data_IF_432515277796
#
_entry.id   IF_432515277796
#
_cell.length_a   1.000
_cell.length_b   1.000
_cell.length_c   1.000
_cell.angle_alpha   90.00
_cell.angle_beta   90.00
_cell.angle_gamma   90.00
#
_symmetry.space_group_name_H-M   'P 1'
#
loop_
_entity.id
_entity.type
_entity.pdbx_description
1 polymer ?
#
# COMPACT_ATOMS: atom_id res chain seq x y z
N UNK A 1 8.41 -28.27 -41.84
CA UNK A 1 8.76 -27.41 -42.02
C UNK A 1 9.30 -26.97 -40.73
N UNK A 2 10.84 -27.22 -40.46
CA UNK A 2 10.95 -26.69 -39.19
C UNK A 2 10.71 -25.14 -39.17
N UNK A 3 9.79 -24.37 -38.19
CA UNK A 3 10.09 -23.15 -37.65
C UNK A 3 11.43 -22.82 -36.74
N UNK A 4 12.04 -22.25 -37.17
CA UNK A 4 13.28 -21.99 -36.69
C UNK A 4 12.59 -20.75 -35.75
N UNK A 5 11.95 -20.87 -34.88
CA UNK A 5 11.60 -19.83 -33.52
C UNK A 5 13.03 -19.54 -32.88
N UNK A 6 12.92 -18.83 -32.13
CA UNK A 6 14.33 -17.97 -31.00
C UNK A 6 15.19 -19.10 -30.38
N UNK A 7 14.80 -20.49 -30.66
CA UNK A 7 14.73 -21.51 -29.42
C UNK A 7 15.45 -22.55 -29.79
N UNK A 8 16.24 -22.64 -31.53
CA UNK A 8 17.03 -23.59 -31.75
C UNK A 8 18.33 -24.10 -30.93
N UNK A 9 18.41 -22.96 -30.32
CA UNK A 9 19.71 -22.98 -29.11
C UNK A 9 19.35 -24.03 -27.92
N UNK A 10 17.68 -23.94 -27.71
CA UNK A 10 16.99 -24.62 -26.25
C UNK A 10 16.13 -25.94 -26.37
N UNK A 11 15.86 -26.18 -27.69
CA UNK A 11 15.23 -27.07 -28.55
C UNK A 11 15.83 -28.35 -28.17
N UNK A 12 16.77 -28.26 -27.43
CA UNK A 12 17.82 -30.05 -27.49
C UNK A 12 18.40 -30.39 -26.25
N UNK A 13 17.91 -29.62 -25.09
CA UNK A 13 18.89 -29.63 -23.55
C UNK A 13 17.77 -29.55 -22.42
N UNK A 14 17.18 -30.00 -21.93
CA UNK A 14 16.32 -30.20 -20.78
C UNK A 14 17.04 -29.36 -19.62
N UNK A 15 18.33 -29.91 -19.62
CA UNK A 15 19.34 -29.19 -18.60
C UNK A 15 19.92 -27.75 -18.50
N UNK A 16 19.47 -27.06 -20.19
CA UNK A 16 19.57 -25.85 -20.19
C UNK A 16 18.66 -24.84 -19.45
N UNK A 17 17.34 -25.21 -20.42
CA UNK A 17 16.30 -24.34 -19.36
C UNK A 17 16.12 -24.49 -18.10
N UNK A 18 15.96 -26.09 -17.33
CA UNK A 18 16.47 -25.89 -16.41
C UNK A 18 17.43 -24.80 -15.23
N UNK A 19 18.50 -25.03 -15.86
CA UNK A 19 19.71 -23.95 -15.48
C UNK A 19 19.24 -22.20 -15.29
N UNK A 20 18.92 -21.92 -16.30
CA UNK A 20 18.52 -20.92 -16.97
C UNK A 20 16.63 -20.68 -16.31
N UNK A 21 16.06 -21.43 -15.89
CA UNK A 21 14.52 -20.96 -15.02
C UNK A 21 15.39 -20.98 -13.69
N UNK A 22 16.08 -21.61 -13.35
CA UNK A 22 16.25 -21.47 -11.61
C UNK A 22 17.50 -20.76 -11.55
N UNK A 23 18.43 -20.15 -12.24
CA UNK A 23 19.09 -18.84 -12.78
C UNK A 23 18.59 -17.44 -12.28
N UNK A 24 17.35 -17.28 -13.40
CA UNK A 24 16.44 -16.63 -13.38
C UNK A 24 15.67 -16.26 -12.03
N UNK A 25 15.17 -17.49 -11.68
CA UNK A 25 14.37 -17.50 -9.97
C UNK A 25 14.99 -16.44 -8.87
N UNK A 26 16.70 -17.45 -9.45
CA UNK A 26 17.46 -17.04 -7.77
C UNK A 26 17.91 -15.74 -8.01
N UNK A 27 17.94 -15.09 -9.33
CA UNK A 27 17.91 -13.74 -9.49
C UNK A 27 16.80 -13.19 -9.01
N UNK A 28 16.06 -13.40 -9.21
CA UNK A 28 14.58 -12.67 -9.14
C UNK A 28 14.28 -12.31 -7.54
N UNK A 29 14.69 -13.57 -6.51
CA UNK A 29 15.00 -14.08 -5.25
C UNK A 29 15.53 -13.25 -4.56
N UNK A 30 16.85 -12.89 -5.50
CA UNK A 30 18.07 -12.51 -4.48
C UNK A 30 17.75 -10.76 -4.97
N UNK A 31 17.37 -9.96 -5.96
CA UNK A 31 16.43 -8.72 -5.95
C UNK A 31 15.91 -8.40 -5.17
N UNK A 32 14.71 -9.54 -4.93
CA UNK A 32 14.00 -9.24 -3.92
C UNK A 32 14.27 -8.87 -2.30
N UNK A 33 15.14 -10.06 -1.82
CA UNK A 33 15.99 -9.69 -0.81
C UNK A 33 17.28 -9.08 -0.44
N UNK A 34 18.15 -9.22 -1.48
CA UNK A 34 19.23 -8.46 -0.98
C UNK A 34 19.22 -7.21 -1.13
N UNK A 35 18.59 -6.34 -2.32
CA UNK A 35 18.02 -5.12 -2.26
C UNK A 35 17.71 -4.47 -1.66
N UNK A 36 16.38 -4.89 -0.29
CA UNK A 36 16.11 -4.37 0.92
C UNK A 36 16.92 -4.66 1.83
N UNK A 37 18.08 -5.93 1.83
CA UNK A 37 18.92 -5.72 3.26
C UNK A 37 20.01 -5.03 3.05
N UNK A 38 20.83 -4.75 1.56
CA UNK A 38 21.79 -3.72 1.62
C UNK A 38 21.03 -2.17 1.70
N UNK A 39 19.91 -1.69 1.13
CA UNK A 39 18.98 -0.56 1.25
C UNK A 39 19.12 -0.19 2.80
N UNK A 40 18.51 -1.26 3.86
CA UNK A 40 18.49 -1.14 5.24
C UNK A 40 19.65 -1.35 5.68
N UNK A 41 20.67 -1.50 5.33
CA UNK A 41 22.46 -1.39 5.76
C UNK A 41 22.38 -0.20 5.78
N UNK A 42 22.85 0.10 4.57
CA UNK A 42 23.43 1.63 4.18
C UNK A 42 22.48 2.52 4.67
N UNK A 43 21.65 2.19 5.44
CA UNK A 43 20.51 3.55 5.24
C UNK A 43 20.80 3.52 7.15
N UNK A 44 20.98 2.38 8.12
CA UNK A 44 21.48 2.79 9.23
C UNK A 44 22.91 2.88 9.44
N UNK A 45 23.34 2.46 8.11
CA UNK A 45 24.76 3.05 8.40
C UNK A 45 25.25 5.08 8.49
N UNK A 46 24.37 5.19 7.80
CA UNK A 46 23.95 6.90 7.44
C UNK A 46 22.90 7.12 8.09
N UNK A 47 22.40 6.95 9.17
CA UNK A 47 21.36 7.19 9.96
C UNK A 47 19.59 7.78 9.36
N UNK A 48 19.63 7.40 8.19
CA UNK A 48 18.37 7.59 7.64
C UNK A 48 17.50 6.65 8.06
N UNK A 49 15.96 6.80 8.29
CA UNK A 49 15.23 6.46 8.51
C UNK A 49 14.53 5.71 6.81
N UNK A 50 14.35 4.64 7.05
CA UNK A 50 13.68 4.10 6.01
C UNK A 50 12.30 4.37 5.18
N UNK A 51 11.70 4.13 7.03
CA UNK A 51 9.93 4.38 6.97
C UNK A 51 10.22 6.16 6.29
N UNK A 52 10.66 7.19 5.96
CA UNK A 52 10.49 8.33 5.14
C UNK A 52 10.11 9.30 6.53
N UNK A 53 11.00 8.50 8.02
CA UNK A 53 10.55 9.94 9.03
C UNK A 53 12.00 10.30 9.04
N UNK A 54 11.66 11.57 9.14
CA UNK A 54 12.71 12.79 9.26
C UNK A 54 14.41 12.18 10.09
N UNK A 55 15.12 12.28 9.26
CA UNK A 55 16.67 11.54 9.46
C UNK A 55 17.29 12.87 10.16
N UNK A 56 17.57 12.48 11.44
CA UNK A 56 18.27 13.16 12.67
C UNK A 56 19.89 14.23 12.20
N UNK A 57 20.59 13.10 10.80
CA UNK A 57 21.84 12.98 10.55
C UNK A 57 21.63 14.70 9.77
N UNK A 58 23.13 15.60 10.04
CA UNK A 58 23.15 16.61 9.25
C UNK A 58 23.49 16.59 8.04
N UNK A 59 23.71 15.31 7.46
CA UNK A 59 24.04 14.50 6.12
C UNK A 59 23.05 13.51 5.49
N UNK A 60 21.96 13.63 5.77
CA UNK A 60 20.92 12.99 5.58
C UNK A 60 20.36 13.25 4.27
N UNK A 61 20.33 14.30 3.34
CA UNK A 61 20.43 15.08 2.17
C UNK A 61 20.75 14.47 1.46
N UNK A 62 22.94 14.29 1.78
CA UNK A 62 23.72 13.82 0.65
C UNK A 62 23.40 12.49 0.28
N UNK A 63 23.13 11.84 2.00
CA UNK A 63 22.76 10.11 1.32
C UNK A 63 21.91 9.54 0.81
N UNK A 64 20.77 10.40 0.97
CA UNK A 64 19.66 10.05 0.10
C UNK A 64 19.54 10.52 -1.01
N UNK A 65 20.43 11.60 -1.64
CA UNK A 65 20.76 11.55 -3.07
C UNK A 65 21.42 10.97 -3.58
N UNK A 66 22.69 9.57 -2.62
CA UNK A 66 23.35 9.17 -3.23
C UNK A 66 22.87 7.92 -3.26
N UNK A 67 21.74 7.39 -2.60
CA UNK A 67 21.15 5.93 -2.22
C UNK A 67 20.68 6.43 -3.81
N UNK A 68 19.54 7.52 -3.76
CA UNK A 68 18.64 7.33 -5.38
C UNK A 68 19.66 7.17 -6.57
N UNK A 69 20.99 7.69 -6.77
CA UNK A 69 21.67 7.75 -7.79
C UNK A 69 22.25 6.03 -8.28
N UNK A 70 22.58 5.58 -6.65
CA UNK A 70 23.04 4.34 -7.16
C UNK A 70 21.47 3.30 -7.56
N UNK A 71 20.11 3.18 -7.07
CA UNK A 71 19.19 2.81 -7.25
C UNK A 71 18.70 2.81 -8.51
N UNK A 72 19.18 4.29 -9.08
CA UNK A 72 18.51 5.17 -10.33
C UNK A 72 19.67 4.10 -11.46
N UNK A 73 20.72 4.07 -11.54
CA UNK A 73 22.22 3.38 -11.79
C UNK A 73 22.09 1.98 -12.63
N UNK A 74 21.58 1.22 -11.08
CA UNK A 74 21.03 -0.05 -11.17
C UNK A 74 19.88 -0.66 -11.90
N UNK A 75 19.03 0.37 -11.86
CA UNK A 75 17.98 0.42 -12.90
C UNK A 75 17.77 0.58 -14.24
N UNK A 76 18.85 1.70 -14.84
CA UNK A 76 19.22 2.10 -16.01
C UNK A 76 20.15 0.61 -16.47
N UNK A 77 21.26 -0.24 -16.10
CA UNK A 77 21.51 -1.23 -16.11
C UNK A 77 20.65 -1.79 -16.67
N UNK A 78 19.99 -2.78 -15.66
CA UNK A 78 19.07 -3.23 -15.73
C UNK A 78 17.95 -3.39 -16.78
N UNK A 79 17.52 -2.08 -17.47
CA UNK A 79 16.52 -1.36 -18.44
C UNK A 79 17.60 -2.11 -19.96
N UNK A 80 18.80 -1.99 -19.61
CA UNK A 80 19.91 -2.48 -20.72
C UNK A 80 19.85 -3.38 -20.87
N UNK A 81 19.92 -4.40 -20.05
CA UNK A 81 19.95 -5.99 -20.42
C UNK A 81 18.89 -6.13 -20.86
N UNK A 82 17.48 -5.83 -20.07
CA UNK A 82 16.53 -6.42 -20.74
C UNK A 82 16.22 -5.99 -21.98
N UNK A 83 16.65 -4.92 -22.81
CA UNK A 83 16.64 -4.56 -24.52
C UNK A 83 17.57 -5.46 -25.23
N UNK A 84 18.85 -5.36 -24.13
CA UNK A 84 19.47 -6.58 -24.91
C UNK A 84 18.86 -7.70 -24.91
N UNK A 85 18.35 -8.35 -23.73
CA UNK A 85 17.80 -9.88 -23.78
C UNK A 85 16.64 -9.58 -25.04
N UNK A 86 15.38 -8.64 -25.12
CA UNK A 86 14.67 -8.59 -26.35
C UNK A 86 14.69 -8.17 -27.23
N UNK A 87 15.90 -7.43 -27.99
CA UNK A 87 16.02 -6.98 -29.07
C UNK A 87 17.21 -7.95 -29.38
N UNK A 88 18.47 -7.30 -28.84
CA UNK A 88 20.02 -8.08 -29.46
C UNK A 88 20.20 -9.38 -29.81
N UNK A 89 19.65 -10.50 -28.57
CA UNK A 89 19.46 -11.77 -28.34
C UNK A 89 18.85 -12.54 -29.23
N UNK A 90 17.72 -11.96 -29.73
CA UNK A 90 16.54 -12.34 -30.83
C UNK A 90 17.17 -12.55 -32.36
N UNK A 91 17.61 -13.76 -33.01
CA UNK A 91 17.52 -14.29 -34.31
C UNK A 91 16.92 -12.72 -35.10
N UNK A 92 16.85 -12.12 -36.38
CA UNK A 92 16.16 -11.66 -36.97
C UNK A 92 15.39 -12.82 -37.52
N UNK A 93 14.12 -12.84 -38.15
CA UNK A 93 13.29 -14.37 -38.48
C UNK A 93 12.92 -13.50 -39.98
N UNK A 94 13.15 -13.78 -40.68
CA UNK A 94 12.70 -12.67 -42.24
C UNK A 94 10.71 -13.85 -42.27
N UNK A 95 10.43 -14.69 -41.77
CA UNK A 95 9.45 -15.38 -41.98
C UNK A 95 8.57 -15.21 -40.43
N UNK A 96 8.17 -13.77 -40.31
CA UNK A 96 7.99 -13.17 -39.04
C UNK A 96 6.19 -13.58 -38.60
N UNK A 97 6.11 -14.35 -38.02
CA UNK A 97 4.79 -14.23 -37.32
C UNK A 97 4.55 -13.66 -36.02
N UNK A 98 2.93 -13.61 -36.57
CA UNK A 98 1.94 -13.12 -35.04
C UNK A 98 1.28 -14.34 -34.71
N UNK A 99 1.59 -14.50 -33.47
CA UNK A 99 0.75 -15.34 -32.70
C UNK A 99 0.02 -15.13 -32.01
N UNK A 100 -1.17 -15.35 -31.47
CA UNK A 100 -1.95 -15.04 -30.84
C UNK A 100 -2.09 -16.10 -29.57
N UNK A 101 -0.90 -16.73 -28.69
CA UNK A 101 -1.13 -17.85 -28.02
C UNK A 101 -1.33 -17.33 -26.39
N UNK A 102 -1.98 -16.00 -26.63
CA UNK A 102 -2.17 -15.64 -25.15
C UNK A 102 -3.81 -16.12 -24.35
N UNK A 103 -4.61 -16.69 -26.20
CA UNK A 103 -5.86 -16.63 -25.55
C UNK A 103 -5.91 -18.36 -26.31
N UNK A 104 -5.09 -18.97 -26.47
CA UNK A 104 -5.06 -20.78 -26.96
C UNK A 104 -4.47 -21.03 -25.57
N UNK A 105 -3.63 -20.51 -24.63
CA UNK A 105 -2.82 -20.92 -23.20
C UNK A 105 -4.11 -20.86 -22.56
N UNK A 106 -5.15 -19.83 -22.53
CA UNK A 106 -5.92 -19.92 -21.71
C UNK A 106 -7.40 -20.96 -21.40
N UNK A 107 -7.17 -21.01 -23.03
CA UNK A 107 -8.51 -22.24 -23.38
C UNK A 107 -7.79 -23.54 -23.34
N UNK A 108 -6.96 -23.71 -23.46
CA UNK A 108 -6.15 -25.27 -23.26
C UNK A 108 -6.11 -25.73 -21.84
N UNK A 109 -5.88 -24.92 -21.15
CA UNK A 109 -5.32 -24.79 -19.42
C UNK A 109 -6.91 -24.92 -18.87
N UNK A 110 -8.10 -24.33 -19.67
CA UNK A 110 -9.39 -24.25 -19.18
C UNK A 110 -10.22 -26.03 -19.76
N UNK A 111 -9.05 -26.46 -20.96
CA UNK A 111 -10.08 -27.72 -21.34
C UNK A 111 -9.18 -29.25 -20.62
N UNK A 112 -8.00 -28.81 -19.93
CA UNK A 112 -6.64 -29.57 -19.43
C UNK A 112 -6.48 -30.81 -20.30
N UNK A 113 -6.29 -29.52 -21.36
CA UNK A 113 -4.81 -30.10 -22.49
C UNK A 113 -3.76 -29.80 -21.46
N UNK A 114 -2.66 -30.58 -21.53
CA UNK A 114 -1.35 -30.30 -21.25
C UNK A 114 -0.34 -29.02 -22.42
N UNK A 115 -0.29 -27.78 -21.84
CA UNK A 115 0.85 -26.95 -22.72
C UNK A 115 2.46 -28.21 -23.23
N UNK A 116 2.65 -27.16 -24.26
CA UNK A 116 4.00 -27.84 -24.33
C UNK A 116 4.66 -26.87 -23.61
N UNK A 117 6.58 -27.64 -23.01
CA UNK A 117 6.79 -27.63 -22.66
C UNK A 117 7.82 -25.95 -22.62
N UNK A 118 7.79 -25.73 -24.06
CA UNK A 118 8.42 -24.73 -24.64
C UNK A 118 8.03 -23.56 -24.69
N UNK A 119 6.22 -23.66 -24.49
CA UNK A 119 5.23 -22.49 -24.32
C UNK A 119 5.72 -22.31 -23.07
N UNK A 120 5.29 -23.45 -21.95
CA UNK A 120 5.67 -22.80 -20.23
C UNK A 120 6.96 -22.48 -20.06
N UNK A 121 7.57 -22.66 -20.49
CA UNK A 121 8.98 -21.89 -20.27
C UNK A 121 9.28 -20.55 -20.88
N UNK A 122 8.99 -20.58 -22.05
CA UNK A 122 8.72 -19.07 -22.85
C UNK A 122 7.52 -18.06 -22.21
N UNK A 123 6.72 -18.21 -21.60
CA UNK A 123 5.98 -17.98 -20.41
C UNK A 123 6.70 -17.73 -19.37
N UNK A 124 7.27 -18.44 -18.35
CA UNK A 124 7.75 -18.56 -17.45
C UNK A 124 9.26 -17.20 -17.30
N UNK A 125 9.91 -17.44 -18.44
CA UNK A 125 11.16 -16.50 -18.27
C UNK A 125 10.99 -14.69 -18.44
N UNK A 126 9.45 -14.87 -19.37
CA UNK A 126 9.08 -13.45 -19.75
C UNK A 126 8.15 -13.02 -18.04
N UNK A 127 7.86 -13.92 -17.43
CA UNK A 127 7.72 -13.42 -16.45
C UNK A 127 8.43 -13.06 -15.68
N UNK A 128 9.61 -13.69 -15.27
CA UNK A 128 11.28 -13.77 -14.38
C UNK A 128 11.91 -12.33 -14.90
N UNK A 129 11.51 -11.99 -16.30
CA UNK A 129 12.63 -10.81 -16.28
C UNK A 129 11.62 -9.47 -16.06
N UNK A 130 10.27 -9.60 -16.10
CA UNK A 130 9.42 -8.18 -15.92
C UNK A 130 9.22 -8.66 -14.20
N UNK A 131 9.28 -9.16 -13.06
CA UNK A 131 9.54 -9.18 -11.87
C UNK A 131 9.90 -7.64 -11.21
N UNK A 132 11.69 -7.85 -11.79
CA UNK A 132 12.11 -6.39 -10.96
C UNK A 132 11.72 -5.08 -11.40
N UNK A 133 11.38 -5.40 -12.92
CA UNK A 133 10.68 -3.98 -13.20
C UNK A 133 9.41 -3.59 -12.38
N UNK A 134 8.37 -4.79 -11.79
CA UNK A 134 6.96 -4.34 -10.83
C UNK A 134 7.73 -3.79 -9.19
N UNK A 135 8.76 -4.71 -9.12
CA UNK A 135 9.37 -4.08 -7.63
C UNK A 135 10.22 -2.94 -8.03
N UNK A 136 11.14 -2.42 -8.46
CA UNK A 136 11.87 -1.58 -8.72
C UNK A 136 11.03 -0.19 -9.15
N UNK A 137 10.02 -0.16 -9.97
CA UNK A 137 9.03 1.16 -9.92
C UNK A 137 8.88 1.73 -9.24
N UNK A 138 7.59 1.02 -7.61
CA UNK A 138 7.18 1.65 -6.46
C UNK A 138 8.36 2.30 -5.38
N UNK A 139 9.42 1.60 -5.92
CA UNK A 139 10.56 1.39 -4.87
C UNK A 139 11.71 2.57 -5.34
N UNK A 140 11.63 2.93 -6.73
CA UNK A 140 12.91 4.01 -7.11
C UNK A 140 11.86 5.29 -7.07
N UNK A 141 10.85 5.21 -7.78
CA UNK A 141 9.97 6.59 -8.05
C UNK A 141 8.46 6.70 -7.38
N UNK A 142 9.19 7.81 -6.68
CA UNK A 142 7.73 8.18 -6.08
C UNK A 142 6.57 8.47 -6.30
N UNK A 143 6.23 8.72 -7.31
CA UNK A 143 5.05 8.91 -8.35
C UNK A 143 3.99 7.10 -8.61
N UNK A 144 5.24 6.74 -8.50
CA UNK A 144 4.34 4.79 -8.05
C UNK A 144 3.67 4.80 -6.94
N UNK A 145 4.04 5.57 -5.59
CA UNK A 145 4.27 4.69 -4.38
C UNK A 145 2.73 4.54 -3.88
N UNK A 146 2.04 5.95 -4.34
CA UNK A 146 0.40 6.73 -3.76
C UNK A 146 -0.46 5.07 -4.90
N UNK A 147 0.20 4.94 -5.76
CA UNK A 147 -0.42 4.18 -6.53
C UNK A 147 0.12 2.71 -6.97
N UNK A 148 0.79 1.50 -6.22
CA UNK A 148 1.53 1.16 -6.90
C UNK A 148 1.12 0.06 -7.22
N UNK A 149 -0.51 -0.35 -7.40
CA UNK A 149 -0.70 -1.30 -7.93
C UNK A 149 -0.85 -0.71 -9.63
N UNK A 150 -1.78 0.00 -9.52
CA UNK A 150 -2.56 0.56 -11.03
C UNK A 150 -1.17 1.16 -11.87
N UNK A 151 -0.50 2.26 -11.37
CA UNK A 151 0.37 2.75 -12.16
C UNK A 151 1.36 1.78 -12.52
N UNK A 152 2.11 0.88 -12.15
CA UNK A 152 3.00 0.12 -12.43
C UNK A 152 3.09 -1.15 -12.97
N UNK A 153 1.29 -1.46 -12.78
CA UNK A 153 1.19 -3.00 -14.01
C UNK A 153 1.11 -2.24 -14.89
N UNK A 154 0.23 -1.04 -15.13
CA UNK A 154 -0.03 -0.15 -16.78
C UNK A 154 1.69 -0.03 -17.27
N UNK A 155 2.76 0.18 -16.39
CA UNK A 155 3.73 0.64 -16.77
C UNK A 155 4.70 -0.72 -17.56
N UNK A 156 4.01 -1.42 -16.55
CA UNK A 156 4.77 -2.62 -17.61
C UNK A 156 3.98 -3.12 -18.82
N UNK A 157 2.37 -3.39 -18.37
CA UNK A 157 1.62 -3.55 -19.64
C UNK A 157 2.16 -2.63 -21.14
N UNK A 158 2.39 -1.26 -20.73
CA UNK A 158 2.25 -0.38 -21.69
C UNK A 158 3.91 -1.09 -22.54
N UNK A 159 5.17 -1.26 -21.72
CA UNK A 159 6.65 -1.24 -21.91
C UNK A 159 6.47 -2.80 -22.69
N UNK A 160 5.62 -3.77 -22.25
CA UNK A 160 5.98 -5.04 -22.85
C UNK A 160 4.88 -4.97 -24.40
N UNK A 161 3.69 -3.56 -24.78
CA UNK A 161 3.34 -3.57 -26.27
C UNK A 161 4.73 -2.84 -26.95
N UNK A 162 5.68 -2.20 -26.07
CA UNK A 162 6.18 -1.35 -26.83
C UNK A 162 7.21 -2.54 -27.45
N UNK A 163 7.84 -3.46 -26.42
CA UNK A 163 8.73 -4.27 -26.87
C UNK A 163 8.17 -4.93 -28.17
N UNK A 164 6.72 -5.77 -28.01
CA UNK A 164 6.39 -6.45 -29.13
C UNK A 164 6.11 -6.02 -29.85
N UNK A 165 5.81 -4.46 -29.88
CA UNK A 165 6.12 -3.30 -31.52
C UNK A 165 7.26 -3.12 -32.01
N UNK A 166 8.23 -3.22 -31.31
CA UNK A 166 9.71 -3.04 -31.41
C UNK A 166 10.12 -4.31 -32.04
N UNK A 167 9.85 -5.66 -31.66
CA UNK A 167 9.80 -6.46 -32.25
C UNK A 167 9.67 -6.47 -33.50
N UNK A 168 8.11 -6.68 -33.72
CA UNK A 168 7.35 -6.84 -34.63
C UNK A 168 7.96 -5.40 -35.94
N UNK A 169 8.51 -4.18 -35.62
CA UNK A 169 8.93 -3.72 -36.48
C UNK A 169 10.42 -4.01 -36.74
N UNK A 170 11.27 -4.20 -35.89
CA UNK A 170 12.47 -5.27 -36.44
C UNK A 170 12.71 -6.95 -36.81
N UNK A 171 11.72 -6.92 -37.03
CA UNK A 171 11.17 -7.92 -37.42
C UNK A 171 11.98 -9.32 -36.92
N UNK A 172 12.33 -9.20 -35.61
CA UNK A 172 12.90 -10.16 -34.30
C UNK A 172 11.88 -11.23 -33.93
N UNK A 173 12.06 -12.49 -33.31
CA UNK A 173 10.95 -13.39 -33.34
C UNK A 173 9.98 -13.28 -33.26
N UNK A 174 8.96 -13.58 -32.13
CA UNK A 174 7.40 -13.72 -32.89
C UNK A 174 6.69 -12.79 -32.15
N UNK A 175 5.81 -12.10 -32.60
CA UNK A 175 4.76 -11.50 -32.12
C UNK A 175 3.98 -12.22 -30.86
N UNK A 176 3.72 -12.16 -29.65
CA UNK A 176 3.49 -12.87 -28.98
C UNK A 176 2.33 -12.28 -28.33
N UNK A 177 0.79 -12.48 -28.27
CA UNK A 177 -0.19 -11.80 -27.06
C UNK A 177 -0.02 -12.37 -25.47
N UNK A 178 0.78 -13.63 -25.41
CA UNK A 178 1.38 -14.33 -24.29
C UNK A 178 2.22 -13.80 -23.47
N UNK A 179 3.41 -13.31 -24.28
CA UNK A 179 4.33 -12.68 -24.12
C UNK A 179 3.84 -11.21 -23.39
N UNK A 180 2.77 -11.03 -23.71
CA UNK A 180 2.48 -9.27 -23.07
C UNK A 180 1.63 -9.57 -21.92
N UNK A 181 0.70 -10.67 -21.82
CA UNK A 181 0.27 -11.26 -20.76
C UNK A 181 1.10 -11.85 -19.52
N UNK A 182 2.37 -12.51 -19.95
CA UNK A 182 3.38 -13.20 -18.59
C UNK A 182 4.25 -11.75 -18.20
N UNK A 183 4.68 -10.88 -18.92
CA UNK A 183 5.46 -9.72 -18.53
C UNK A 183 3.99 -8.95 -17.93
N UNK A 184 3.18 -8.54 -18.05
CA UNK A 184 2.13 -7.95 -16.99
C UNK A 184 1.87 -9.02 -15.94
N UNK A 185 2.11 -10.16 -15.88
CA UNK A 185 1.94 -10.60 -14.83
C UNK A 185 3.32 -11.01 -13.97
N UNK A 186 4.54 -10.82 -14.49
CA UNK A 186 5.79 -10.58 -13.94
C UNK A 186 5.80 -9.49 -12.91
N UNK A 187 5.26 -8.00 -13.62
CA UNK A 187 5.23 -6.52 -12.91
C UNK A 187 3.67 -7.03 -12.05
N UNK A 188 2.91 -7.86 -11.66
CA UNK A 188 2.06 -7.96 -11.38
C UNK A 188 2.18 -8.56 -9.52
N UNK A 189 3.72 -9.59 -10.12
CA UNK A 189 4.23 -10.38 -8.53
C UNK A 189 5.19 -9.61 -8.24
N UNK A 190 5.76 -8.61 -9.40
CA UNK A 190 7.10 -7.97 -8.44
C UNK A 190 6.45 -6.73 -7.30
N UNK A 191 5.48 -6.21 -8.08
CA UNK A 191 4.66 -5.24 -7.15
C UNK A 191 4.23 -5.95 -5.89
N UNK A 192 3.46 -7.11 -6.18
CA UNK A 192 2.91 -7.85 -4.88
C UNK A 192 4.61 -7.76 -3.68
N UNK A 193 5.54 -7.94 -3.98
CA UNK A 193 6.55 -8.53 -3.37
C UNK A 193 6.99 -6.85 -2.93
N UNK A 194 6.95 -5.86 -3.57
CA UNK A 194 7.35 -4.52 -2.94
C UNK A 194 6.49 -4.36 -1.84
N UNK A 195 5.17 -4.60 -1.97
CA UNK A 195 4.08 -4.28 -1.18
C UNK A 195 4.30 -5.07 -0.15
N UNK A 196 4.05 -6.72 -0.23
CA UNK A 196 5.10 -7.31 1.10
C UNK A 196 6.11 -6.61 1.93
N UNK A 197 7.05 -6.25 1.25
CA UNK A 197 8.06 -5.16 1.72
C UNK A 197 7.80 -4.39 2.53
N UNK A 198 7.24 -3.80 1.68
CA UNK A 198 6.44 -2.24 2.83
C UNK A 198 6.03 -2.49 3.74
N UNK A 199 4.78 -3.22 3.87
CA UNK A 199 3.79 -3.79 4.40
C UNK A 199 4.98 -4.11 6.10
N UNK A 200 5.95 -5.26 6.01
CA UNK A 200 6.62 -5.96 6.93
C UNK A 200 7.89 -4.67 7.09
N UNK A 201 7.66 -3.79 6.76
CA UNK A 201 9.17 -2.78 7.08
C UNK A 201 8.23 -2.10 8.32
N UNK A 202 6.85 -1.40 7.72
CA UNK A 202 6.29 -0.72 8.47
C UNK A 202 5.94 -0.73 9.64
N UNK A 203 4.97 -2.36 9.34
CA UNK A 203 4.63 -3.33 10.71
C UNK A 203 5.40 -4.45 10.91
N UNK A 204 6.49 -4.26 11.62
CA UNK A 204 7.65 -5.24 12.20
C UNK A 204 6.71 -6.70 13.24
N UNK A 205 5.41 -6.47 13.67
CA UNK A 205 4.94 -7.51 14.42
C UNK A 205 3.62 -7.67 13.96
N UNK A 206 3.70 -8.11 12.43
CA UNK A 206 2.51 -8.36 11.50
C UNK A 206 2.58 -9.74 11.82
N UNK A 207 3.58 -10.23 11.93
CA UNK A 207 2.81 -11.96 11.77
C UNK A 207 2.17 -12.54 13.46
N UNK A 208 2.83 -11.53 14.31
CA UNK A 208 1.88 -11.43 15.87
C UNK A 208 0.04 -11.06 15.32
N UNK A 209 0.27 -10.01 14.93
CA UNK A 209 -1.16 -9.38 14.75
C UNK A 209 -2.04 -10.31 13.69
N UNK A 210 -1.02 -11.33 12.74
CA UNK A 210 -2.14 -12.01 11.94
C UNK A 210 -2.68 -13.28 12.53
N UNK A 211 -1.58 -13.34 13.70
CA UNK A 211 -1.71 -14.72 14.25
C UNK A 211 -3.34 -14.25 15.27
N UNK A 212 -3.35 -13.20 16.17
CA UNK A 212 -4.24 -12.69 16.52
C UNK A 212 -5.33 -12.34 16.32
N UNK A 213 -5.59 -11.87 15.23
CA UNK A 213 -6.73 -11.92 13.62
C UNK A 213 -7.19 -13.04 13.90
N UNK A 214 -6.26 -14.08 13.24
CA UNK A 214 -6.91 -15.44 12.69
C UNK A 214 -7.56 -16.03 14.37
N UNK A 215 -6.84 -16.07 15.51
CA UNK A 215 -7.64 -16.30 16.83
C UNK A 215 -9.48 -15.27 16.75
N UNK A 216 -8.98 -13.89 16.77
CA UNK A 216 -10.89 -13.31 17.28
C UNK A 216 -11.25 -13.58 16.07
N UNK A 217 -10.99 -13.75 14.70
CA UNK A 217 -12.00 -14.27 13.77
C UNK A 217 -12.75 -15.32 14.32
N UNK A 218 -11.79 -16.61 14.58
CA UNK A 218 -12.18 -18.24 15.06
C UNK A 218 -13.29 -18.10 16.46
N UNK A 219 -12.87 -16.95 17.29
CA UNK A 219 -13.55 -16.53 18.40
C UNK A 219 -14.81 -16.16 18.19
N UNK A 220 -14.59 -14.77 17.37
CA UNK A 220 -15.75 -14.02 17.38
C UNK A 220 -17.03 -14.72 16.21
N UNK A 221 -16.45 -15.73 15.10
CA UNK A 221 -17.64 -16.39 14.17
C UNK A 221 -18.58 -17.58 15.20
N UNK A 222 -18.07 -17.46 16.27
CA UNK A 222 -19.13 -18.15 17.55
C UNK A 222 -19.71 -17.27 18.36
N UNK A 223 -19.74 -15.75 18.17
CA UNK A 223 -19.73 -14.72 18.61
C UNK A 223 -21.42 -14.03 18.27
N UNK A 224 -22.64 -14.05 18.83
CA UNK A 224 -23.73 -13.73 18.92
C UNK A 224 -24.21 -12.60 18.30
N UNK A 225 -23.21 -11.30 17.59
CA UNK A 225 -23.44 -10.46 17.14
C UNK A 225 -22.53 -10.37 15.84
N UNK A 226 -21.60 -11.25 15.62
CA UNK A 226 -20.15 -11.41 14.54
C UNK A 226 -21.16 -11.12 12.96
N UNK A 227 -22.28 -11.60 12.66
CA UNK A 227 -23.36 -11.86 11.70
C UNK A 227 -23.39 -10.67 10.75
N UNK A 228 -24.06 -9.68 12.30
CA UNK A 228 -24.20 -8.32 12.24
C UNK A 228 -22.93 -7.52 12.01
N UNK A 229 -22.10 -7.77 12.67
CA UNK A 229 -20.73 -6.67 12.94
C UNK A 229 -20.23 -5.83 11.91
N UNK A 230 -20.04 -6.81 10.46
CA UNK A 230 -19.67 -5.45 9.27
C UNK A 230 -20.72 -4.60 9.16
N UNK A 231 -22.13 -4.57 9.57
CA UNK A 231 -22.83 -4.09 9.30
C UNK A 231 -23.53 -2.47 10.88
N UNK A 232 -22.57 -2.77 11.52
CA UNK A 232 -22.76 -1.85 12.93
C UNK A 232 -21.86 -0.97 12.58
N UNK A 233 -22.64 0.42 13.15
CA UNK A 233 -21.58 1.62 12.87
C UNK A 233 -22.08 2.53 14.16
N UNK A 234 -21.03 2.85 14.64
CA UNK A 234 -21.38 4.04 15.74
C UNK A 234 -21.86 4.94 15.66
N UNK A 235 -23.26 5.15 15.84
CA UNK A 235 -24.26 6.38 15.34
C UNK A 235 -23.78 7.50 16.08
N UNK A 236 -23.73 7.25 17.76
CA UNK A 236 -24.05 8.21 18.69
C UNK A 236 -23.10 8.26 19.81
N UNK A 237 -22.12 8.64 20.46
CA UNK A 237 -21.56 9.22 21.36
C UNK A 237 -22.09 9.88 22.09
N UNK A 238 -21.91 9.20 23.14
CA UNK A 238 -22.66 10.32 24.40
C UNK A 238 -21.96 10.39 25.88
N UNK A 239 -22.03 11.49 25.87
CA UNK A 239 -21.04 12.09 26.96
C UNK A 239 -21.80 12.78 28.39
N UNK A 240 -21.33 12.96 29.43
CA UNK A 240 -21.45 14.10 30.59
C UNK A 240 -21.22 15.03 30.92
N UNK A 241 -21.66 16.25 31.32
CA UNK A 241 -20.73 17.33 31.57
C UNK A 241 -21.31 17.89 32.82
N UNK A 242 -21.25 19.33 33.53
CA UNK A 242 -21.38 19.73 34.81
C UNK A 242 -22.32 20.99 34.03
N UNK A 243 -21.65 21.58 33.41
CA UNK A 243 -21.85 23.28 32.63
C UNK A 243 -22.25 22.99 31.57
N UNK A 244 -23.60 23.49 31.16
CA UNK A 244 -24.00 24.23 30.15
C UNK A 244 -23.32 24.88 29.42
N UNK A 245 -22.80 25.98 29.97
CA UNK A 245 -21.65 27.40 29.36
C UNK A 245 -20.96 26.67 28.61
N UNK A 246 -20.13 25.94 29.55
CA UNK A 246 -18.80 25.40 29.21
C UNK A 246 -19.42 24.40 27.93
N UNK A 247 -20.30 23.24 27.92
CA UNK A 247 -20.56 22.80 26.51
C UNK A 247 -20.88 23.49 25.40
N UNK A 248 -21.59 25.02 25.82
CA UNK A 248 -21.68 25.75 24.49
C UNK A 248 -20.66 26.49 23.74
N UNK A 249 -19.93 26.85 24.82
CA UNK A 249 -18.48 27.82 24.49
C UNK A 249 -17.34 26.61 23.37
N UNK A 250 -17.25 25.60 24.29
CA UNK A 250 -16.35 24.72 23.59
C UNK A 250 -16.53 23.56 22.79
N UNK A 251 -17.97 22.90 22.68
CA UNK A 251 -18.46 22.26 20.99
C UNK A 251 -19.19 22.81 20.33
N UNK A 252 -19.55 24.01 20.98
CA UNK A 252 -20.55 24.57 19.81
C UNK A 252 -19.77 25.87 19.15
N UNK A 253 -18.91 26.51 20.12
CA UNK A 253 -18.01 27.86 19.04
C UNK A 253 -16.92 26.88 18.74
N UNK A 254 -16.17 26.56 19.94
CA UNK A 254 -14.51 26.14 19.19
C UNK A 254 -14.31 25.27 18.13
N UNK A 255 -15.10 24.31 18.53
CA UNK A 255 -15.22 23.06 17.31
C UNK A 255 -16.15 23.08 16.50
N UNK A 256 -17.70 23.75 16.59
CA UNK A 256 -18.12 23.99 15.57
C UNK A 256 -19.36 23.09 15.23
N UNK A 257 -19.84 22.08 16.54
CA UNK A 257 -20.84 21.40 16.73
C UNK A 257 -22.56 22.55 16.26
N UNK A 258 -23.47 21.18 15.41
CA UNK A 258 -24.38 22.10 15.14
C UNK A 258 -25.61 21.36 16.26
N UNK A 259 -26.07 22.39 17.26
CA UNK A 259 -27.07 21.52 17.59
C UNK A 259 -28.66 21.44 17.03
N UNK A 260 -28.66 19.81 17.44
CA UNK A 260 -29.98 19.68 16.58
C UNK A 260 -31.52 19.46 17.52
N UNK A 261 -31.01 19.20 18.55
CA UNK A 261 -32.20 19.66 19.71
C UNK A 261 -31.46 19.32 21.14
N UNK A 262 -32.49 20.13 21.91
CA UNK A 262 -32.01 20.40 23.40
C UNK A 262 -33.37 19.34 23.72
N UNK A 263 -33.11 18.56 24.98
CA UNK A 263 -34.41 18.27 25.52
C UNK A 263 -34.14 18.00 27.44
N UNK A 264 -35.10 18.98 27.90
CA UNK A 264 -34.79 18.91 29.29
C UNK A 264 -36.01 18.34 29.89
N UNK A 265 -35.15 16.97 30.39
CA UNK A 265 -36.00 15.87 30.95
C UNK A 265 -36.65 16.49 31.88
N UNK A 266 -37.52 15.58 32.47
CA UNK A 266 -38.56 16.37 33.43
C UNK A 266 -38.35 16.53 34.96
N UNK A 267 -37.02 15.75 35.12
CA UNK A 267 -36.01 16.45 36.28
C UNK A 267 -35.40 17.38 35.90
N UNK A 268 -35.75 18.88 35.80
CA UNK A 268 -35.37 19.82 36.00
C UNK A 268 -34.20 20.42 36.09
N UNK A 269 -33.79 19.74 36.77
CA UNK A 269 -31.91 20.05 37.22
C UNK A 269 -30.83 19.63 35.83
N UNK A 270 -31.08 18.96 34.97
CA UNK A 270 -30.85 18.00 33.49
C UNK A 270 -31.41 18.91 32.47
N UNK A 271 -29.84 18.83 31.35
CA UNK A 271 -30.08 19.39 30.31
C UNK A 271 -29.65 18.30 29.05
N UNK A 272 -30.33 17.43 28.06
CA UNK A 272 -29.50 17.39 27.18
C UNK A 272 -29.39 17.99 25.76
N UNK A 273 -28.18 17.91 25.69
CA UNK A 273 -28.32 18.67 24.03
C UNK A 273 -27.99 17.59 22.96
N UNK A 274 -28.01 17.79 22.28
CA UNK A 274 -28.24 16.77 20.81
C UNK A 274 -27.17 17.74 20.04
N UNK A 275 -25.76 17.30 19.55
CA UNK A 275 -24.85 18.18 18.72
C UNK A 275 -24.36 16.98 17.83
N UNK A 276 -24.14 18.18 16.50
CA UNK A 276 -24.03 16.99 15.35
C UNK A 276 -22.79 17.42 14.84
N UNK A 277 -21.90 16.35 14.23
CA UNK A 277 -20.96 16.57 13.04
C UNK A 277 -21.29 16.34 11.68
N UNK A 278 -21.32 16.23 10.88
CA UNK A 278 -21.24 15.53 9.65
C UNK A 278 -22.70 14.46 9.83
N UNK A 279 -21.66 12.93 9.93
CA UNK A 279 -22.98 11.89 10.32
C UNK A 279 -23.00 11.32 11.10
N UNK A 280 -22.10 12.58 12.44
CA UNK A 280 -21.74 11.42 13.80
C UNK A 280 -22.55 12.53 14.01
N UNK A 281 -23.59 11.90 15.70
CA UNK A 281 -23.90 12.64 16.54
C UNK A 281 -23.56 12.57 18.13
N UNK A 282 -23.21 13.65 18.86
CA UNK A 282 -22.60 14.03 19.73
C UNK A 282 -23.97 14.32 20.98
N UNK A 283 -24.49 13.35 22.00
CA UNK A 283 -25.49 13.32 22.65
C UNK A 283 -24.77 13.95 24.22
N UNK A 284 -24.72 14.85 24.75
CA UNK A 284 -24.24 15.83 25.97
C UNK A 284 -25.69 15.68 27.04
N UNK A 285 -24.84 15.24 28.10
CA UNK A 285 -26.32 14.84 29.19
C UNK A 285 -25.21 15.84 30.18
N UNK A 286 -25.98 16.95 30.42
CA UNK A 286 -25.33 18.00 31.49
C UNK A 286 -26.33 17.68 32.64
N UNK A 287 -25.67 17.71 33.56
CA UNK A 287 -26.30 17.49 35.05
C UNK A 287 -26.23 18.67 35.79
N UNK A 288 -25.73 19.97 35.43
CA UNK A 288 -25.76 21.32 35.96
C UNK A 288 -25.90 21.04 37.61
N UNK A 289 -24.89 20.35 37.63
CA UNK A 289 -24.39 19.97 39.61
C UNK A 289 -22.66 20.00 39.49
N UNK A 290 -22.02 20.34 40.63
CA UNK A 290 -20.14 20.16 40.41
C UNK A 290 -20.60 18.59 41.22
N UNK A 291 -20.42 17.39 40.44
CA UNK A 291 -20.14 16.44 40.72
C UNK A 291 -18.90 16.04 39.43
N UNK A 292 -17.95 15.07 40.67
CA UNK A 292 -16.47 14.15 39.98
C UNK A 292 -17.15 13.47 38.69
N UNK A 293 -17.09 13.56 37.50
CA UNK A 293 -17.59 12.39 36.25
C UNK A 293 -16.60 12.17 35.92
N UNK A 294 -16.65 10.30 35.42
CA UNK A 294 -15.49 9.93 35.22
C UNK A 294 -14.67 10.25 33.67
N UNK A 295 -13.36 9.98 33.90
CA UNK A 295 -12.49 10.56 32.51
C UNK A 295 -13.28 10.30 31.31
N UNK A 296 -13.69 10.81 30.25
CA UNK A 296 -14.11 10.81 29.04
C UNK A 296 -12.81 10.83 27.97
N UNK A 297 -13.62 10.11 27.15
CA UNK A 297 -12.74 10.63 25.38
C UNK A 297 -13.07 10.36 24.16
N UNK A 298 -13.10 10.95 23.30
CA UNK A 298 -13.56 10.87 21.92
C UNK A 298 -12.43 11.01 20.55
N UNK A 299 -12.30 10.24 20.24
CA UNK A 299 -11.46 10.44 18.92
C UNK A 299 -12.13 10.46 17.49
N UNK A 300 -11.83 11.56 17.14
CA UNK A 300 -11.91 12.03 15.85
C UNK A 300 -11.02 11.38 13.99
N UNK A 301 -11.22 11.52 13.40
CA UNK A 301 -10.22 11.31 12.35
C UNK A 301 -10.55 12.38 11.34
N UNK A 302 -9.21 12.45 11.21
CA UNK A 302 -9.36 13.77 10.17
C UNK A 302 -7.89 13.62 9.04
N UNK A 303 -7.63 14.08 7.71
CA UNK A 303 -6.59 13.73 6.71
C UNK A 303 -5.23 14.69 7.62
N UNK A 304 -5.90 16.13 8.18
CA UNK A 304 -4.85 17.31 8.06
C UNK A 304 -4.57 17.60 9.64
N UNK A 305 -4.45 16.98 10.27
CA UNK A 305 -3.84 17.68 11.73
C UNK A 305 -3.71 19.02 11.93
N UNK A 306 -2.29 19.07 11.13
CA UNK A 306 -1.69 19.84 10.79
C UNK A 306 -2.83 21.65 11.03
N UNK A 307 -3.43 21.33 10.17
CA UNK A 307 -4.46 22.34 9.91
C UNK A 307 -5.47 22.61 10.82
N UNK A 308 -5.52 21.75 11.42
CA UNK A 308 -6.44 21.69 12.89
C UNK A 308 -5.61 22.50 13.89
N UNK A 309 -4.32 22.10 14.02
CA UNK A 309 -3.43 22.58 15.41
C UNK A 309 -3.14 24.32 15.04
N UNK A 310 -3.07 24.61 13.86
CA UNK A 310 -2.95 26.06 13.53
C UNK A 310 -4.76 26.86 13.74
N UNK A 311 -5.54 26.06 13.30
CA UNK A 311 -6.65 26.82 13.68
C UNK A 311 -6.91 27.23 15.32
N UNK A 312 -6.59 26.19 16.01
CA UNK A 312 -6.61 25.90 17.82
C UNK A 312 -5.46 27.24 18.68
N UNK A 313 -4.49 26.94 17.41
CA UNK A 313 -3.42 27.88 17.75
C UNK A 313 -4.10 29.38 18.16
N UNK A 314 -4.54 29.56 16.72
CA UNK A 314 -5.31 31.17 16.29
C UNK A 314 -6.19 31.15 17.41
N UNK A 315 -6.82 30.68 17.85
CA UNK A 315 -8.17 30.30 18.92
C UNK A 315 -7.63 30.60 20.26
N UNK A 316 -6.02 30.38 20.62
CA UNK A 316 -5.52 30.33 22.21
C UNK A 316 -5.85 29.21 22.58
N UNK A 317 -6.12 28.10 22.08
CA UNK A 317 -6.79 26.70 22.45
C UNK A 317 -5.72 25.70 22.66
N UNK A 318 -5.73 25.63 23.68
CA UNK A 318 -3.88 24.32 24.12
C UNK A 318 -4.18 23.26 23.55
N UNK A 319 -3.48 22.65 23.28
CA UNK A 319 -3.31 21.42 22.59
C UNK A 319 -2.26 20.41 23.05
N UNK A 320 -2.13 19.47 22.87
CA UNK A 320 -0.94 18.49 23.04
C UNK A 320 -0.58 17.61 21.46
N UNK A 321 0.49 17.31 21.03
CA UNK A 321 0.85 16.63 20.16
C UNK A 321 1.55 15.75 20.45
N UNK A 322 1.58 14.60 19.75
CA UNK A 322 2.04 13.29 19.71
C UNK A 322 1.60 12.28 19.02
N UNK A 323 1.83 10.66 19.47
CA UNK A 323 1.69 9.54 18.15
C UNK A 323 0.88 8.31 19.13
N UNK A 324 -0.17 8.07 18.05
CA UNK A 324 -1.01 6.81 18.59
C UNK A 324 -0.09 5.94 18.81
N UNK A 325 0.31 5.33 19.56
CA UNK A 325 1.14 3.75 20.00
C UNK A 325 0.63 2.40 19.38
N UNK A 326 -0.77 2.37 18.95
CA UNK A 326 -1.11 1.66 18.01
C UNK A 326 -0.59 1.64 16.32
N UNK A 327 -0.94 2.80 15.69
CA UNK A 327 -0.68 3.56 14.28
C UNK A 327 0.20 3.85 13.83
N UNK A 328 0.97 4.42 14.49
CA UNK A 328 2.17 5.20 14.73
C UNK A 328 1.48 6.74 13.95
N UNK A 329 0.32 7.15 13.65
CA UNK A 329 -0.59 7.81 13.24
C UNK A 329 -0.19 8.92 14.17
N UNK A 330 -0.11 10.34 13.86
CA UNK A 330 0.17 11.56 14.72
C UNK A 330 -1.43 11.87 15.03
N UNK A 331 -1.59 12.23 16.67
CA UNK A 331 -2.94 12.88 17.27
C UNK A 331 -2.19 14.14 17.70
N UNK A 332 -3.22 14.46 18.17
CA UNK A 332 -3.61 15.99 18.50
C UNK A 332 -4.71 15.92 19.82
N UNK A 333 -4.58 16.19 21.16
CA UNK A 333 -5.22 15.89 21.79
C UNK A 333 -5.45 17.42 22.80
N UNK A 334 -7.06 17.81 22.74
CA UNK A 334 -7.31 19.04 22.78
C UNK A 334 -8.23 18.44 24.32
N UNK A 335 -8.11 19.28 25.41
CA UNK A 335 -9.18 19.39 26.78
C UNK A 335 -10.05 19.80 26.61
N UNK A 336 -11.53 19.59 26.45
CA UNK A 336 -12.73 19.43 26.82
C UNK A 336 -13.33 20.29 28.18
N UNK A 337 -14.36 20.43 28.52
CA UNK A 337 -15.29 20.32 29.43
C UNK A 337 -15.03 19.78 30.68
N UNK A 338 -14.72 19.21 31.77
CA UNK A 338 -14.77 18.27 33.19
C UNK A 338 -13.81 17.12 32.42
N UNK A 339 -12.65 17.80 31.75
CA UNK A 339 -11.24 16.93 31.61
C UNK A 339 -11.45 15.94 30.58
N UNK A 340 -12.82 16.29 29.60
CA UNK A 340 -13.01 15.70 28.43
C UNK A 340 -11.96 15.39 27.48
N UNK A 341 -11.50 14.50 27.23
CA UNK A 341 -10.08 14.31 26.13
C UNK A 341 -10.86 14.52 24.58
N UNK A 342 -10.73 15.14 24.17
CA UNK A 342 -10.81 15.09 22.09
C UNK A 342 -9.51 14.49 21.55
N UNK A 343 -9.30 13.75 20.97
CA UNK A 343 -8.67 13.37 20.23
C UNK A 343 -8.56 13.36 18.45
N UNK A 344 -8.07 14.45 18.06
CA UNK A 344 -7.97 14.25 16.47
C UNK A 344 -6.87 13.35 16.05
N UNK A 345 -7.28 12.26 15.23
CA UNK A 345 -6.34 11.17 14.86
C UNK A 345 -6.15 11.40 13.12
N UNK A 346 -5.01 11.58 12.59
CA UNK A 346 -4.79 11.59 11.42
C UNK A 346 -4.68 10.28 10.80
N UNK A 347 -5.78 10.20 9.69
CA UNK A 347 -5.99 9.50 8.96
C UNK A 347 -5.54 9.02 7.15
#
# INVERSE_FOLDING_TARGET
>A
MELNSFYDFYANNWITNAIIVVGATVIALLLAYLLPFFDNKICSKIGLNLQGGVSSSKNAGKSSLIRRTILNAAFVIYLCFLFYLVLLARTPNPDYVVRNAGFSIFTMTWQDIELPEEEFIEFYLNVMVFIPMGYLLPYIFRWFRNHAWSRSLLMCFVSSLVIENLQLITKRGTYDTADVIADTFGGFVGVALYMHRAYTLTNPEWKKDLKYYRRWKKLAKNGVLFPFAKRLSISRVILQATDEDEIWNFYVKDLGFQIKKIIIPKDVTQTNLLLSMGKTSLEVHCLNKNLDIPAQSIVLSHHNVDGIKRRLDKANITSECGTDPYTNHRILTVMGPDDTKIIFLES
#
